data_IF_591866345648
#
_entry.id   IF_591866345648
#
_cell.length_a   1.000
_cell.length_b   1.000
_cell.length_c   1.000
_cell.angle_alpha   90.00
_cell.angle_beta   90.00
_cell.angle_gamma   90.00
#
_symmetry.space_group_name_H-M   'P 1'
#
loop_
_entity.id
_entity.type
_entity.pdbx_description
1 polymer ?
#
# COMPACT_ATOMS: atom_id res chain seq x y z
N UNK A 1 4.34 35.29 20.15
CA UNK A 1 4.09 33.76 20.23
C UNK A 1 4.67 33.72 19.21
N UNK A 2 5.95 33.61 19.15
CA UNK A 2 7.15 33.15 17.68
C UNK A 2 7.24 31.35 17.65
N UNK A 3 7.03 30.99 16.41
CA UNK A 3 7.17 29.88 16.14
C UNK A 3 8.40 29.79 15.69
N UNK A 4 9.51 28.69 16.76
CA UNK A 4 10.65 28.38 16.53
C UNK A 4 10.61 26.78 15.60
N UNK A 5 10.41 27.08 14.07
CA UNK A 5 10.99 26.54 13.19
C UNK A 5 12.36 26.19 13.90
N UNK A 6 12.46 24.70 13.91
CA UNK A 6 13.58 23.88 14.19
C UNK A 6 14.16 23.36 13.50
N UNK A 7 15.15 24.16 12.39
CA UNK A 7 15.77 23.52 11.58
C UNK A 7 16.78 22.24 11.96
N UNK A 8 15.94 21.13 11.37
CA UNK A 8 17.11 19.86 11.48
C UNK A 8 18.10 20.04 11.03
N UNK A 9 19.33 20.17 11.37
CA UNK A 9 20.50 20.23 10.62
C UNK A 9 21.15 18.92 10.58
N UNK A 10 21.38 18.04 9.00
CA UNK A 10 21.39 17.13 9.13
C UNK A 10 23.07 16.75 8.58
N UNK A 11 23.86 16.30 9.61
CA UNK A 11 24.89 15.92 9.44
C UNK A 11 25.35 15.47 8.04
N UNK A 12 26.47 16.08 7.48
CA UNK A 12 26.74 15.46 5.99
C UNK A 12 28.23 14.55 6.37
N UNK A 13 27.73 13.12 6.51
CA UNK A 13 28.45 12.42 6.47
C UNK A 13 29.04 12.44 4.71
N UNK A 14 30.93 12.56 4.61
CA UNK A 14 31.52 12.68 3.51
C UNK A 14 31.17 11.26 2.71
N UNK A 15 30.30 10.97 1.54
CA UNK A 15 30.43 9.94 1.06
C UNK A 15 29.34 9.21 0.40
N UNK A 16 27.64 10.55 -0.13
CA UNK A 16 26.53 10.04 -0.54
C UNK A 16 26.27 11.29 -1.17
N UNK A 17 27.22 11.08 -2.61
CA UNK A 17 26.97 12.44 -2.84
C UNK A 17 26.85 12.18 -5.17
N UNK A 18 25.66 11.07 -5.04
CA UNK A 18 24.50 10.57 -5.82
C UNK A 18 23.03 10.76 -5.33
N UNK A 19 22.69 10.26 -4.00
CA UNK A 19 21.57 9.78 -3.52
C UNK A 19 20.48 11.51 -3.14
N UNK A 20 21.39 12.57 -2.98
CA UNK A 20 20.87 13.51 -2.31
C UNK A 20 20.06 14.38 -2.65
N UNK A 21 19.46 13.92 -4.02
CA UNK A 21 18.51 15.01 -5.29
C UNK A 21 16.91 14.36 -5.64
N UNK A 22 17.27 13.04 -4.87
CA UNK A 22 15.86 11.81 -5.24
C UNK A 22 14.76 12.28 -3.55
N UNK A 23 15.39 12.33 -2.58
CA UNK A 23 14.48 12.10 -1.46
C UNK A 23 14.71 12.69 -0.14
N UNK A 24 14.16 13.30 0.25
CA UNK A 24 13.84 14.55 1.07
C UNK A 24 14.27 14.18 2.89
N UNK A 25 14.21 12.71 2.99
CA UNK A 25 14.66 12.24 4.37
C UNK A 25 15.75 11.01 4.18
N UNK A 26 16.31 11.55 5.46
CA UNK A 26 17.82 10.46 5.34
C UNK A 26 17.52 8.72 5.32
N UNK A 27 16.59 8.60 5.29
CA UNK A 27 15.70 6.91 5.42
C UNK A 27 14.46 7.14 4.32
N UNK A 28 14.29 6.73 3.29
CA UNK A 28 13.31 7.57 2.72
C UNK A 28 12.16 6.53 3.05
N UNK A 29 10.68 6.50 3.11
CA UNK A 29 9.89 6.15 3.39
C UNK A 29 8.89 4.85 1.89
N UNK A 30 9.41 3.93 1.57
CA UNK A 30 8.25 3.15 0.32
C UNK A 30 6.85 3.78 0.96
N UNK A 31 6.07 3.99 0.10
CA UNK A 31 4.71 3.51 -0.27
C UNK A 31 4.48 2.31 0.21
N UNK A 32 3.49 1.69 1.36
CA UNK A 32 3.20 0.38 1.61
C UNK A 32 1.81 0.59 0.69
N UNK A 33 1.37 -0.77 0.46
CA UNK A 33 -0.14 -1.08 -0.55
C UNK A 33 -0.03 -2.26 0.47
N UNK A 34 -1.46 -2.87 0.25
CA UNK A 34 -2.31 -4.45 0.82
C UNK A 34 -3.41 -4.51 -0.24
N UNK A 35 -3.62 -5.60 -0.94
CA UNK A 35 -4.00 -6.32 -2.01
C UNK A 35 -4.52 -7.71 -1.31
N UNK A 36 -5.87 -7.92 -1.89
CA UNK A 36 -6.94 -8.47 -1.27
C UNK A 36 -7.03 -9.76 -2.43
N UNK A 37 -6.57 -11.17 -2.07
CA UNK A 37 -6.70 -12.26 -3.06
C UNK A 37 -8.15 -12.83 -2.42
N UNK A 38 -9.33 -12.67 -2.56
CA UNK A 38 -10.45 -13.24 -2.55
C UNK A 38 -11.12 -14.31 -3.41
N UNK A 39 -11.08 -15.51 -2.87
CA UNK A 39 -11.67 -16.83 -3.41
C UNK A 39 -13.22 -16.89 -3.35
N UNK A 40 -13.63 -17.43 -3.95
CA UNK A 40 -15.59 -17.94 -4.48
C UNK A 40 -15.47 -19.45 -4.83
N UNK A 41 -16.02 -20.31 -4.75
CA UNK A 41 -16.57 -21.67 -4.51
C UNK A 41 -17.41 -21.26 -5.84
N UNK A 42 -18.33 -21.71 -6.68
CA UNK A 42 -18.26 -21.96 -7.83
C UNK A 42 -19.03 -23.15 -7.66
N UNK A 43 -19.90 -23.97 -7.47
CA UNK A 43 -20.03 -25.93 -7.39
C UNK A 43 -18.27 -26.54 -6.66
N UNK A 44 -18.18 -27.09 -7.87
CA UNK A 44 -16.26 -27.83 -7.95
C UNK A 44 -15.66 -26.82 -8.32
N UNK A 45 -15.54 -25.42 -8.55
CA UNK A 45 -14.94 -24.44 -9.63
C UNK A 45 -14.46 -23.62 -8.59
N UNK A 46 -13.09 -23.27 -8.33
CA UNK A 46 -12.73 -21.65 -7.22
C UNK A 46 -12.61 -20.56 -8.42
N UNK A 47 -13.11 -19.36 -7.93
CA UNK A 47 -12.60 -18.68 -8.70
C UNK A 47 -11.98 -17.32 -7.70
N UNK A 48 -11.12 -16.43 -8.91
CA UNK A 48 -10.80 -15.13 -8.07
C UNK A 48 -11.41 -13.99 -8.33
N UNK A 49 -11.53 -13.25 -7.16
CA UNK A 49 -12.11 -11.81 -7.41
C UNK A 49 -11.04 -11.18 -8.19
N UNK A 50 -11.41 -10.06 -9.38
CA UNK A 50 -10.21 -9.13 -9.80
C UNK A 50 -11.18 -8.14 -10.13
N UNK A 51 -10.82 -6.51 -10.16
CA UNK A 51 -11.30 -5.54 -10.23
C UNK A 51 -10.50 -4.80 -11.44
N UNK A 52 -11.12 -4.27 -12.29
CA UNK A 52 -10.35 -3.30 -13.22
C UNK A 52 -10.17 -1.62 -12.73
N UNK A 53 -8.72 -1.98 -12.60
CA UNK A 53 -8.14 -0.46 -12.30
C UNK A 53 -8.70 0.82 -12.31
N UNK A 54 -9.04 2.05 -12.33
CA UNK A 54 -9.97 2.59 -12.10
C UNK A 54 -9.05 4.04 -12.85
N UNK A 55 -7.78 3.93 -12.05
CA UNK A 55 -6.48 5.39 -11.85
C UNK A 55 -5.33 4.46 -12.98
N UNK A 56 -4.53 5.67 -13.11
CA UNK A 56 -3.17 5.57 -13.53
C UNK A 56 -2.04 5.08 -12.43
N UNK A 57 -0.95 4.52 -12.81
CA UNK A 57 -0.93 3.71 -13.74
C UNK A 57 -2.00 2.52 -13.50
N UNK A 58 -1.36 2.15 -15.25
CA UNK A 58 -2.31 0.52 -15.61
C UNK A 58 -3.96 0.46 -15.65
N UNK A 59 -4.25 1.70 -15.91
CA UNK A 59 -5.57 2.54 -15.94
C UNK A 59 -6.49 0.91 -17.10
N UNK A 60 -7.39 0.43 -16.59
CA UNK A 60 -8.54 -0.30 -17.70
C UNK A 60 -7.41 -2.15 -17.42
N UNK A 61 -6.77 -2.17 -16.62
CA UNK A 61 -5.88 -3.23 -16.62
C UNK A 61 -6.48 -4.09 -15.61
N UNK A 62 -6.53 -5.66 -15.39
CA UNK A 62 -6.95 -6.20 -14.00
C UNK A 62 -6.32 -6.31 -13.48
N UNK A 63 -6.63 -6.32 -12.15
CA UNK A 63 -5.62 -6.34 -10.70
C UNK A 63 -6.58 -6.97 -9.46
N UNK A 64 -6.16 -7.58 -8.73
CA UNK A 64 -6.71 -7.52 -7.42
C UNK A 64 -6.32 -6.52 -6.43
N UNK A 65 -8.21 -6.24 -6.03
CA UNK A 65 -8.94 -5.38 -5.18
C UNK A 65 -7.54 -4.52 -3.76
N UNK A 66 -7.02 -3.45 -4.17
CA UNK A 66 -5.96 -2.86 -3.31
C UNK A 66 -5.29 -1.65 -3.39
N UNK A 67 -5.24 -0.89 -2.23
CA UNK A 67 -4.66 0.33 -2.44
C UNK A 67 -3.34 0.58 -1.68
N UNK A 68 -3.40 1.88 -1.22
CA UNK A 68 -1.81 2.25 -0.48
C UNK A 68 -2.82 2.66 0.90
N UNK A 69 -1.70 2.08 2.16
CA UNK A 69 -1.79 2.32 3.65
C UNK A 69 -2.08 3.70 3.94
N UNK A 70 -3.18 3.88 4.73
CA UNK A 70 -2.81 5.04 5.02
C UNK A 70 -2.09 5.07 6.38
N UNK A 71 -1.78 6.60 7.52
CA UNK A 71 -0.34 6.13 8.09
C UNK A 71 -0.68 5.26 9.52
N UNK A 72 -2.22 5.60 9.58
CA UNK A 72 -3.02 5.07 11.05
C UNK A 72 -3.34 4.02 10.67
N UNK A 73 -3.31 3.13 9.83
CA UNK A 73 -3.58 2.03 9.31
C UNK A 73 -2.27 0.72 9.64
N UNK A 74 -2.90 -0.37 9.86
CA UNK A 74 -2.36 -1.60 10.25
C UNK A 74 -2.31 -2.32 8.22
N UNK A 75 -1.65 -3.19 7.77
CA UNK A 75 -2.30 -3.94 6.96
C UNK A 75 -3.37 -4.68 6.19
N UNK A 76 -3.75 -5.46 7.44
CA UNK A 76 -4.68 -5.60 7.55
C UNK A 76 -6.16 -5.03 7.48
N UNK A 77 -6.08 -3.91 8.25
CA UNK A 77 -7.41 -2.78 8.12
C UNK A 77 -7.27 -2.40 6.92
N UNK A 78 -5.72 -1.89 6.47
CA UNK A 78 -6.01 -1.10 4.62
C UNK A 78 -6.82 -2.41 3.77
N UNK A 79 -6.18 -3.77 3.61
CA UNK A 79 -6.84 -4.50 2.38
C UNK A 79 -8.22 -4.66 2.83
N UNK A 80 -9.00 -4.84 4.16
CA UNK A 80 -10.54 -4.93 4.46
C UNK A 80 -11.10 -3.71 3.91
N UNK A 81 -10.46 -2.15 4.04
CA UNK A 81 -11.01 -1.28 3.64
C UNK A 81 -11.09 -1.03 2.04
N UNK A 82 -10.02 -1.19 1.43
CA UNK A 82 -9.76 -1.31 -0.15
C UNK A 82 -10.82 -2.41 -0.56
N UNK A 83 -10.88 -3.29 -0.18
CA UNK A 83 -12.08 -4.47 -0.38
C UNK A 83 -13.06 -3.66 -0.57
N UNK A 84 -13.47 -3.36 0.69
CA UNK A 84 -14.98 -2.54 0.45
C UNK A 84 -14.90 -1.54 -0.42
N UNK A 85 -14.40 -0.87 -0.24
CA UNK A 85 -14.25 0.42 -1.19
C UNK A 85 -14.95 0.28 -2.75
N UNK A 86 -14.07 -0.58 -3.10
CA UNK A 86 -13.74 -0.94 -4.76
C UNK A 86 -14.77 -2.37 -5.33
N UNK A 87 -14.86 -2.99 -4.15
CA UNK A 87 -16.44 -3.94 -4.45
C UNK A 87 -17.47 -3.96 -4.16
N UNK A 88 -17.67 -3.32 -2.63
CA UNK A 88 -18.80 -3.38 -1.50
C UNK A 88 -18.72 -4.68 -0.80
N UNK A 89 -18.02 -5.46 -0.85
CA UNK A 89 -17.57 -6.56 0.14
C UNK A 89 -16.63 -6.25 1.61
N UNK A 90 -17.68 -6.93 2.47
CA UNK A 90 -17.29 -6.98 4.08
C UNK A 90 -16.59 -8.16 4.43
N UNK A 91 -15.20 -8.46 4.96
CA UNK A 91 -15.14 -9.64 5.69
C UNK A 91 -14.97 -9.13 7.01
N UNK A 92 -14.80 -10.39 8.03
CA UNK A 92 -14.52 -10.67 9.23
C UNK A 92 -12.85 -10.41 9.10
N UNK A 93 -12.64 -11.61 8.40
CA UNK A 93 -11.10 -12.09 8.76
C UNK A 93 -10.41 -11.99 7.41
N UNK A 94 -9.18 -12.05 7.90
CA UNK A 94 -8.06 -11.93 6.66
C UNK A 94 -6.78 -12.37 6.45
N UNK A 95 -6.04 -13.36 6.36
CA UNK A 95 -5.03 -14.01 6.45
C UNK A 95 -4.13 -13.34 5.70
N UNK A 96 -2.94 -12.26 6.70
CA UNK A 96 -1.53 -12.01 5.64
C UNK A 96 -1.09 -13.30 4.50
N UNK A 97 -0.91 -13.29 3.39
CA UNK A 97 -0.09 -14.31 2.21
C UNK A 97 1.26 -13.58 2.77
N UNK A 98 2.08 -14.86 3.03
CA UNK A 98 3.47 -14.71 2.97
C UNK A 98 4.28 -15.58 2.41
N UNK A 99 5.10 -14.76 0.61
CA UNK A 99 5.80 -15.87 0.15
C UNK A 99 7.08 -15.96 0.75
N UNK A 100 6.55 -17.29 1.20
CA UNK A 100 8.38 -18.10 1.86
C UNK A 100 8.90 -18.47 0.59
N UNK A 101 9.56 -17.65 -0.20
CA UNK A 101 10.87 -18.01 -0.79
C UNK A 101 12.05 -18.76 -0.49
#
# INVERSE_FOLDING_TARGET
>A
MGLHSHEVKIPTHEGIDKLSTMYTYEYPHPAITADCIVFAKSGEDTKVLLIKRKNAPCKGYWAFPGGFMNIDETTEETAKRELEEETGLKVNEIYQSRSIL
#
